data_IF_727159632691
#
_entry.id   IF_727159632691
#
_cell.length_a   1.000
_cell.length_b   1.000
_cell.length_c   1.000
_cell.angle_alpha   90.00
_cell.angle_beta   90.00
_cell.angle_gamma   90.00
#
_symmetry.space_group_name_H-M   'P 1'
#
loop_
_entity.id
_entity.type
_entity.pdbx_description
1 polymer ?
#
# COMPACT_ATOMS: atom_id res chain seq x y z
N UNK A 1 7.03 41.68 -26.35
CA UNK A 1 5.95 40.73 -25.77
C UNK A 1 5.99 39.72 -26.71
N UNK A 2 7.57 39.36 -27.39
CA UNK A 2 7.96 38.08 -28.38
C UNK A 2 9.02 37.36 -27.95
N UNK A 3 9.35 37.73 -26.69
CA UNK A 3 10.97 36.35 -26.22
C UNK A 3 10.29 35.51 -25.14
N UNK A 4 9.21 35.54 -25.02
CA UNK A 4 8.77 34.72 -23.36
C UNK A 4 8.24 32.84 -24.21
N UNK A 5 7.87 33.46 -25.93
CA UNK A 5 7.41 31.99 -26.29
C UNK A 5 8.12 30.94 -26.76
N UNK A 6 9.45 30.90 -26.82
CA UNK A 6 10.38 30.28 -27.43
C UNK A 6 11.27 29.21 -26.03
N UNK A 7 10.86 29.39 -24.89
CA UNK A 7 11.35 28.59 -23.68
C UNK A 7 10.72 27.02 -23.38
N UNK A 8 9.39 27.23 -24.22
CA UNK A 8 8.44 25.39 -23.85
C UNK A 8 9.02 24.52 -25.03
N UNK A 9 9.53 24.88 -25.81
CA UNK A 9 10.01 23.70 -26.74
C UNK A 9 11.09 22.70 -26.66
N UNK A 10 11.67 22.77 -25.63
CA UNK A 10 12.09 20.79 -25.39
C UNK A 10 11.01 20.23 -25.09
N UNK A 11 10.44 19.30 -25.87
CA UNK A 11 9.89 18.68 -25.76
C UNK A 11 11.06 17.26 -25.46
N UNK A 12 11.05 17.06 -24.43
CA UNK A 12 11.98 15.52 -23.81
C UNK A 12 10.61 14.30 -24.26
N UNK A 13 10.95 13.97 -25.71
CA UNK A 13 10.48 12.14 -25.66
C UNK A 13 10.29 11.61 -24.95
N UNK A 14 8.92 11.22 -24.32
CA UNK A 14 8.93 9.80 -23.28
C UNK A 14 10.01 8.76 -23.54
N UNK A 15 10.67 8.24 -22.57
CA UNK A 15 11.15 7.42 -23.00
C UNK A 15 10.94 5.99 -22.42
N UNK A 16 9.91 5.78 -23.80
CA UNK A 16 8.52 4.54 -23.72
C UNK A 16 9.81 3.52 -23.49
N UNK A 17 11.24 3.05 -23.53
CA UNK A 17 12.09 1.66 -22.97
C UNK A 17 12.00 1.74 -21.56
N UNK A 18 12.58 3.05 -21.29
CA UNK A 18 12.58 3.33 -19.71
C UNK A 18 11.39 2.84 -18.64
N UNK A 19 10.42 3.66 -19.21
CA UNK A 19 8.75 3.07 -18.94
C UNK A 19 8.57 1.56 -19.07
N UNK A 20 8.88 0.89 -20.02
CA UNK A 20 8.89 -0.82 -20.12
C UNK A 20 9.17 -0.86 -19.02
N UNK A 21 10.90 -0.80 -18.81
CA UNK A 21 11.40 -1.41 -17.50
C UNK A 21 11.11 -0.64 -16.51
N UNK A 22 10.42 0.20 -15.90
CA UNK A 22 9.85 0.81 -14.71
C UNK A 22 8.85 -0.72 -14.65
N UNK A 23 7.59 -0.84 -15.40
CA UNK A 23 6.70 -1.16 -15.35
C UNK A 23 6.67 -2.98 -15.18
N UNK A 24 7.98 -3.57 -15.68
CA UNK A 24 8.22 -5.14 -15.37
C UNK A 24 8.94 -5.23 -14.12
N UNK A 25 9.76 -4.34 -13.43
CA UNK A 25 9.96 -4.08 -12.36
C UNK A 25 8.93 -3.53 -11.37
N UNK A 26 7.83 -2.99 -11.76
CA UNK A 26 6.69 -3.25 -10.91
C UNK A 26 5.90 -4.06 -10.75
N UNK A 27 5.73 -5.11 -11.66
CA UNK A 27 5.32 -6.00 -11.89
C UNK A 27 5.62 -7.03 -10.92
N UNK A 28 7.24 -7.10 -11.04
CA UNK A 28 7.91 -7.83 -10.42
C UNK A 28 7.70 -7.68 -8.66
N UNK A 29 7.67 -6.57 -8.52
CA UNK A 29 7.87 -5.94 -6.79
C UNK A 29 6.73 -6.07 -6.60
N UNK A 30 5.51 -6.34 -7.12
CA UNK A 30 4.15 -5.97 -6.91
C UNK A 30 3.95 -8.11 -6.35
N UNK A 31 4.34 -8.59 -7.47
CA UNK A 31 4.14 -10.17 -7.26
C UNK A 31 5.41 -10.08 -6.12
N UNK A 32 6.20 -10.22 -6.04
CA UNK A 32 7.15 -10.53 -4.98
C UNK A 32 6.41 -10.10 -3.30
N UNK A 33 5.86 -8.89 -3.31
CA UNK A 33 5.41 -8.47 -2.32
C UNK A 33 4.13 -9.15 -1.56
N UNK A 34 3.30 -9.60 -2.64
CA UNK A 34 2.16 -10.72 -2.53
C UNK A 34 2.58 -12.18 -2.08
N UNK A 35 3.66 -12.51 -2.94
CA UNK A 35 4.11 -13.69 -2.49
C UNK A 35 4.41 -13.64 -0.17
N UNK A 36 4.91 -12.54 -0.01
CA UNK A 36 5.05 -12.87 1.58
C UNK A 36 3.86 -12.02 2.46
N UNK A 37 3.02 -11.06 1.88
CA UNK A 37 2.39 -10.15 2.45
C UNK A 37 1.36 -10.89 3.03
N UNK A 38 0.84 -12.16 2.84
CA UNK A 38 0.07 -12.88 4.14
C UNK A 38 0.77 -13.43 4.76
N UNK A 39 1.87 -14.37 4.44
CA UNK A 39 2.68 -15.10 4.79
C UNK A 39 3.53 -14.95 6.01
N UNK A 40 3.73 -13.64 6.06
CA UNK A 40 4.84 -12.91 7.42
C UNK A 40 4.36 -13.34 8.80
N UNK A 41 2.82 -13.08 8.84
CA UNK A 41 2.32 -13.43 10.35
C UNK A 41 2.29 -14.39 10.62
N UNK A 42 1.93 -15.53 10.24
CA UNK A 42 2.21 -16.78 10.42
C UNK A 42 3.93 -16.85 10.14
N UNK A 43 4.29 -16.96 10.01
CA UNK A 43 6.16 -16.64 10.45
C UNK A 43 6.33 -16.36 11.83
N UNK A 44 6.31 -14.95 12.01
CA UNK A 44 6.05 -14.83 13.26
C UNK A 44 5.14 -15.75 13.95
N UNK A 45 4.01 -15.99 13.86
CA UNK A 45 3.31 -16.76 14.80
C UNK A 45 4.21 -18.00 15.48
N UNK A 46 4.62 -18.72 14.16
CA UNK A 46 5.55 -20.33 14.27
C UNK A 46 7.04 -19.35 15.34
N UNK A 47 7.56 -18.47 15.11
CA UNK A 47 8.73 -18.22 16.16
C UNK A 47 8.17 -17.43 17.26
N UNK A 48 7.20 -16.85 17.61
CA UNK A 48 6.76 -16.61 19.01
C UNK A 48 5.94 -17.62 19.64
N UNK A 49 5.22 -18.43 19.00
CA UNK A 49 4.09 -19.36 19.53
C UNK A 49 3.06 -18.57 20.08
N UNK A 50 2.77 -17.45 19.79
CA UNK A 50 1.43 -16.45 20.20
C UNK A 50 0.99 -16.01 18.82
N UNK A 51 -0.34 -15.53 19.26
CA UNK A 51 -1.10 -14.62 17.50
C UNK A 51 -0.34 -13.06 18.20
N UNK A 52 0.21 -12.71 19.19
CA UNK A 52 0.28 -11.22 19.85
C UNK A 52 1.93 -10.77 19.06
N UNK A 53 1.32 -10.70 17.36
CA UNK A 53 2.93 -10.49 17.00
C UNK A 53 2.88 -8.89 16.36
N UNK A 54 2.16 -8.27 17.13
CA UNK A 54 1.56 -6.89 16.75
C UNK A 54 2.86 -5.86 16.78
N UNK A 55 3.51 -6.24 18.14
CA UNK A 55 4.60 -5.87 18.78
C UNK A 55 5.63 -5.75 17.37
N UNK A 56 6.22 -6.30 16.75
CA UNK A 56 6.85 -6.48 15.54
C UNK A 56 6.48 -5.38 14.78
N UNK A 57 5.57 -5.36 13.88
CA UNK A 57 4.96 -4.44 13.24
C UNK A 57 5.05 -3.04 13.97
N UNK A 58 4.95 -2.98 14.95
CA UNK A 58 5.10 -1.41 15.44
C UNK A 58 6.26 -0.99 15.86
N UNK A 59 7.55 -2.09 15.83
CA UNK A 59 8.91 -2.16 16.11
C UNK A 59 9.16 -1.34 13.52
N UNK A 60 8.88 -2.42 13.19
CA UNK A 60 9.29 -1.94 11.86
C UNK A 60 8.63 -0.81 10.99
N UNK A 61 7.91 -0.77 11.54
CA UNK A 61 6.91 0.43 10.96
C UNK A 61 7.16 2.27 11.82
N UNK A 62 7.66 2.04 13.19
CA UNK A 62 8.35 3.07 13.83
C UNK A 62 9.52 3.26 13.17
N UNK A 63 10.46 2.39 12.57
CA UNK A 63 11.92 2.35 11.68
C UNK A 63 11.66 2.87 10.21
N UNK A 64 9.90 2.43 9.48
CA UNK A 64 10.04 3.10 8.19
C UNK A 64 9.30 4.74 8.62
N UNK A 65 8.29 4.71 9.17
CA UNK A 65 8.29 6.52 9.55
C UNK A 65 9.49 7.13 9.66
N UNK A 66 11.04 6.89 10.32
CA UNK A 66 11.61 7.34 10.78
C UNK A 66 12.40 7.60 9.40
N UNK A 67 12.79 6.68 8.40
CA UNK A 67 12.66 6.50 7.21
C UNK A 67 12.38 7.79 6.64
N UNK A 68 11.16 7.22 6.29
CA UNK A 68 9.95 8.21 5.15
C UNK A 68 10.47 9.89 5.79
N UNK A 69 10.52 9.91 7.18
CA UNK A 69 11.06 11.88 7.33
C UNK A 69 12.03 12.11 6.96
N UNK A 70 13.39 11.18 7.05
CA UNK A 70 14.66 11.41 6.71
C UNK A 70 14.60 11.12 5.26
N UNK A 71 13.59 10.58 4.39
CA UNK A 71 13.65 9.99 2.89
C UNK A 71 14.52 10.76 1.66
N UNK A 72 14.03 12.32 1.60
CA UNK A 72 14.65 13.61 1.20
C UNK A 72 16.33 14.00 1.50
N UNK A 73 16.91 13.46 2.54
CA UNK A 73 18.31 13.36 3.16
C UNK A 73 19.24 12.08 1.97
N UNK A 74 18.66 11.27 2.47
CA UNK A 74 18.62 10.02 1.38
C UNK A 74 18.73 9.70 -0.22
N UNK A 75 18.20 10.35 -0.51
CA UNK A 75 17.64 10.73 -1.80
C UNK A 75 18.71 11.64 -2.33
N UNK A 76 18.62 13.17 -1.70
CA UNK A 76 19.51 14.33 -1.75
C UNK A 76 21.06 13.02 -1.87
N UNK A 77 21.74 12.65 -1.21
CA UNK A 77 22.99 12.44 -1.16
C UNK A 77 23.58 10.95 -1.76
N UNK A 78 22.27 10.42 -2.25
CA UNK A 78 22.54 9.11 -3.13
C UNK A 78 22.28 8.87 -4.28
N UNK A 79 21.02 9.74 -4.94
CA UNK A 79 20.26 9.94 -6.16
C UNK A 79 18.94 8.67 -5.57
N UNK A 80 18.27 9.28 -6.92
CA UNK A 80 16.84 8.19 -6.85
C UNK A 80 17.12 6.74 -7.22
N UNK A 81 18.10 6.68 -8.25
CA UNK A 81 18.36 5.70 -8.74
C UNK A 81 18.99 4.82 -8.18
N UNK A 82 20.20 5.06 -7.06
CA UNK A 82 21.06 4.02 -6.34
C UNK A 82 20.01 4.15 -4.80
N UNK A 83 19.21 4.69 -4.41
CA UNK A 83 18.30 4.71 -3.14
C UNK A 83 17.40 3.37 -3.73
N UNK A 84 16.76 3.07 -4.91
CA UNK A 84 16.42 2.48 -5.18
C UNK A 84 17.32 0.86 -5.68
N UNK A 85 18.31 1.10 -5.85
CA UNK A 85 19.48 -0.66 -6.26
C UNK A 85 19.33 -0.85 -4.66
N UNK A 86 19.99 0.06 -3.61
CA UNK A 86 20.29 -0.24 -2.28
C UNK A 86 18.74 -0.59 -1.40
N UNK A 87 17.63 -0.45 -2.00
CA UNK A 87 16.83 -0.81 -1.41
C UNK A 87 16.23 -2.68 -2.06
N UNK A 88 16.72 -2.65 -3.16
CA UNK A 88 16.65 -4.21 -3.48
C UNK A 88 17.89 -4.98 -3.21
N UNK A 89 18.74 -4.64 -3.19
CA UNK A 89 19.92 -5.15 -2.38
C UNK A 89 19.69 -5.82 -1.05
N UNK A 90 18.92 -4.53 -0.02
CA UNK A 90 19.01 -4.60 1.19
C UNK A 90 17.73 -5.46 1.69
N UNK A 91 16.52 -6.12 0.40
CA UNK A 91 15.71 -7.07 0.40
C UNK A 91 16.26 -8.12 0.17
N UNK A 92 17.49 -8.06 -0.64
CA UNK A 92 17.81 -9.80 -1.37
C UNK A 92 18.85 -9.93 -0.04
N UNK A 93 19.50 -8.88 0.93
CA UNK A 93 20.06 -9.24 2.21
C UNK A 93 19.58 -10.24 3.27
N UNK A 94 18.21 -9.70 3.08
CA UNK A 94 16.84 -9.61 4.49
C UNK A 94 16.35 -10.58 3.70
N UNK A 95 16.08 -11.23 2.92
CA UNK A 95 15.66 -12.56 2.66
C UNK A 95 16.40 -13.46 2.30
N UNK A 96 17.63 -13.71 1.89
CA UNK A 96 18.86 -14.30 2.38
C UNK A 96 18.92 -14.54 3.76
N UNK A 97 18.75 -13.91 4.92
CA UNK A 97 19.01 -14.38 5.79
C UNK A 97 17.33 -14.93 6.41
N UNK A 98 16.61 -14.79 6.22
CA UNK A 98 15.36 -15.33 6.80
C UNK A 98 15.57 -16.86 6.14
N UNK A 99 15.82 -17.22 4.71
CA UNK A 99 16.44 -18.38 4.35
C UNK A 99 17.38 -19.17 5.50
N UNK A 100 18.72 -18.60 5.73
CA UNK A 100 19.70 -18.92 6.18
C UNK A 100 19.51 -19.18 7.70
N UNK A 101 18.33 -18.01 8.56
CA UNK A 101 18.23 -18.57 9.90
C UNK A 101 16.91 -19.42 9.92
N UNK A 102 15.95 -19.50 8.92
CA UNK A 102 14.80 -20.12 9.12
C UNK A 102 13.60 -19.47 9.93
N UNK A 103 13.26 -20.36 10.96
CA UNK A 103 12.42 -19.86 12.20
C UNK A 103 12.49 -19.67 13.60
N UNK A 104 13.70 -18.59 13.19
CA UNK A 104 14.42 -18.25 14.36
C UNK A 104 14.03 -16.95 14.87
N UNK A 105 14.65 -16.03 16.02
CA UNK A 105 14.30 -15.15 16.91
C UNK A 105 15.31 -14.24 15.88
N UNK A 106 16.66 -14.13 15.20
CA UNK A 106 17.18 -13.85 14.36
C UNK A 106 16.40 -14.14 12.86
N UNK A 107 15.91 -14.75 12.29
CA UNK A 107 15.12 -14.06 11.55
C UNK A 107 13.99 -13.43 11.84
N UNK A 108 13.22 -12.30 12.71
CA UNK A 108 12.75 -11.33 13.01
C UNK A 108 13.62 -10.10 12.85
N UNK A 109 14.64 -10.08 12.91
CA UNK A 109 15.44 -9.20 12.74
C UNK A 109 15.82 -8.86 10.89
N UNK A 110 15.95 -10.19 10.26
CA UNK A 110 15.84 -9.85 8.85
C UNK A 110 14.41 -9.45 8.25
N UNK A 111 13.30 -9.87 9.06
CA UNK A 111 11.66 -9.83 8.94
C UNK A 111 11.85 -8.07 9.00
N UNK A 112 11.96 -7.36 10.00
CA UNK A 112 11.93 -5.84 10.02
C UNK A 112 12.52 -5.10 8.94
N UNK A 113 14.25 -5.56 8.78
CA UNK A 113 14.25 -5.16 7.52
C UNK A 113 14.09 -5.53 6.45
N UNK A 114 13.66 -6.13 6.14
CA UNK A 114 12.64 -6.70 4.82
C UNK A 114 11.55 -5.75 4.79
N UNK A 115 10.86 -5.09 5.75
CA UNK A 115 9.55 -4.38 5.64
C UNK A 115 10.27 -3.24 5.70
N UNK A 116 11.00 -2.48 6.23
CA UNK A 116 11.80 -1.67 6.08
C UNK A 116 12.29 -1.49 4.40
N UNK A 117 12.73 -1.96 3.96
CA UNK A 117 13.39 -2.05 2.48
C UNK A 117 12.62 -1.73 1.42
N UNK A 118 11.36 -2.80 1.88
CA UNK A 118 10.07 -2.79 1.11
C UNK A 118 9.70 -1.73 0.98
N UNK A 119 9.36 -0.62 2.32
CA UNK A 119 8.80 0.78 1.90
C UNK A 119 9.46 1.73 1.20
N UNK A 120 11.33 1.77 1.41
CA UNK A 120 12.50 2.21 0.81
C UNK A 120 11.89 2.19 -0.66
N UNK A 121 12.11 0.60 -1.12
CA UNK A 121 11.42 0.68 -2.46
C UNK A 121 10.71 1.03 -3.46
N UNK A 122 9.51 1.21 -2.43
CA UNK A 122 8.42 1.54 -3.02
C UNK A 122 7.84 3.09 -2.83
N UNK A 123 8.45 4.03 -2.38
CA UNK A 123 8.86 5.01 -2.54
C UNK A 123 9.68 5.59 -3.28
N UNK A 124 11.06 4.86 -3.82
CA UNK A 124 12.10 5.40 -4.38
C UNK A 124 11.74 4.72 -5.54
N UNK A 125 10.78 4.25 -5.97
CA UNK A 125 10.06 3.55 -7.37
C UNK A 125 8.79 4.67 -7.41
N UNK A 126 8.00 5.40 -7.12
CA UNK A 126 7.59 6.48 -6.85
C UNK A 126 8.04 7.57 -7.47
N UNK A 127 9.25 8.16 -6.88
CA UNK A 127 10.04 8.86 -7.13
C UNK A 127 10.88 8.67 -8.38
N UNK A 128 10.83 7.47 -8.71
CA UNK A 128 11.50 7.66 -10.43
C UNK A 128 10.48 7.46 -11.39
N UNK A 129 8.70 7.19 -11.17
CA UNK A 129 7.67 7.17 -12.05
C UNK A 129 7.36 8.73 -12.42
N UNK A 130 7.25 9.56 -11.12
CA UNK A 130 7.07 10.62 -11.16
C UNK A 130 8.62 11.30 -11.96
N UNK A 131 9.80 11.52 -12.17
CA UNK A 131 10.58 11.91 -12.70
C UNK A 131 10.05 11.66 -14.84
N UNK A 132 9.19 10.58 -15.04
CA UNK A 132 9.22 10.32 -16.19
C UNK A 132 7.43 11.05 -16.87
N UNK A 133 7.11 11.37 -15.47
CA UNK A 133 5.75 11.68 -15.95
C UNK A 133 5.71 13.24 -16.13
N UNK A 134 5.42 14.20 -17.27
CA UNK A 134 5.70 15.14 -17.21
C UNK A 134 3.46 15.42 -17.10
N UNK A 135 3.38 16.74 -16.99
CA UNK A 135 2.13 17.49 -16.19
C UNK A 135 0.75 16.74 -16.87
N UNK A 136 0.76 16.99 -18.44
CA UNK A 136 -0.58 15.86 -19.19
C UNK A 136 -0.81 14.58 -19.18
N UNK A 137 0.50 14.00 -19.10
CA UNK A 137 0.27 12.35 -18.81
C UNK A 137 0.82 11.63 -17.60
N UNK A 138 1.01 12.32 -16.55
CA UNK A 138 1.46 12.03 -15.40
C UNK A 138 0.59 10.83 -14.46
N UNK A 139 -0.91 11.32 -15.07
CA UNK A 139 -2.07 10.38 -14.16
C UNK A 139 -1.97 9.33 -14.97
N UNK A 140 -1.81 9.65 -16.35
CA UNK A 140 -1.20 7.97 -17.25
C UNK A 140 -0.49 6.65 -16.64
N UNK A 141 0.77 7.55 -16.95
CA UNK A 141 1.66 6.78 -16.79
C UNK A 141 1.57 5.78 -15.08
N UNK A 142 1.21 6.88 -13.99
CA UNK A 142 0.84 6.30 -12.91
C UNK A 142 0.06 5.65 -12.71
N UNK A 143 -1.20 5.37 -13.22
CA UNK A 143 -2.21 4.58 -13.14
C UNK A 143 -2.06 3.52 -14.01
N UNK A 144 -1.40 3.40 -15.13
CA UNK A 144 -0.42 1.73 -15.67
C UNK A 144 0.81 1.55 -14.76
N UNK A 145 1.48 2.14 -14.06
CA UNK A 145 2.58 1.14 -13.12
C UNK A 145 1.41 0.87 -11.63
N UNK A 146 0.39 1.42 -11.56
CA UNK A 146 -0.54 0.80 -10.29
C UNK A 146 -0.93 -0.49 -10.83
N UNK A 147 -1.37 -0.80 -11.81
CA UNK A 147 -2.36 -1.27 -12.12
C UNK A 147 -1.52 -2.87 -13.08
N UNK A 148 -0.09 -2.63 -13.43
CA UNK A 148 0.83 -3.19 -13.37
C UNK A 148 1.28 -3.75 -12.26
N UNK A 149 1.65 -3.18 -11.58
CA UNK A 149 1.44 -3.56 -10.03
C UNK A 149 0.98 -4.30 -9.34
N UNK A 150 0.15 -4.23 -9.29
CA UNK A 150 -1.23 -4.75 -9.03
C UNK A 150 -2.17 -5.94 -9.83
N UNK A 151 -1.92 -6.01 -11.15
CA UNK A 151 -1.35 -7.56 -11.65
C UNK A 151 -0.95 -8.08 -11.08
N UNK A 152 0.80 -8.09 -10.54
CA UNK A 152 1.92 -8.76 -10.18
C UNK A 152 1.40 -9.00 -9.07
N UNK A 153 0.96 -8.20 -8.21
CA UNK A 153 0.08 -8.58 -6.39
C UNK A 153 -1.00 -9.89 -6.75
N UNK A 154 -2.10 -9.99 -7.75
CA UNK A 154 -2.54 -10.75 -7.74
C UNK A 154 -2.69 -12.52 -7.97
N UNK A 155 -1.50 -12.56 -8.19
CA UNK A 155 -0.64 -13.71 -8.67
C UNK A 155 -0.19 -14.39 -7.61
N UNK A 156 0.30 -13.53 -5.95
CA UNK A 156 1.01 -14.07 -5.19
C UNK A 156 0.42 -14.90 -4.29
N UNK A 157 -1.20 -14.52 -3.94
CA UNK A 157 -1.69 -15.28 -2.57
C UNK A 157 -1.68 -16.60 -3.01
N UNK A 158 -2.27 -16.99 -4.20
CA UNK A 158 -2.21 -18.47 -4.22
C UNK A 158 -1.30 -19.15 -4.83
N UNK A 159 -0.20 -18.76 -5.23
CA UNK A 159 1.03 -19.40 -5.77
C UNK A 159 1.77 -19.17 -3.77
N UNK A 160 1.74 -18.26 -3.48
CA UNK A 160 2.45 -18.38 -1.78
C UNK A 160 2.03 -19.81 -0.86
N UNK A 161 0.25 -19.82 -1.21
CA UNK A 161 -0.27 -20.52 -0.44
C UNK A 161 0.32 -22.30 -0.92
N UNK A 162 0.54 -22.32 -2.24
CA UNK A 162 0.68 -23.65 -2.71
C UNK A 162 1.97 -23.90 -2.83
N UNK A 163 3.28 -22.63 -2.23
CA UNK A 163 4.33 -23.31 -2.27
C UNK A 163 4.55 -23.53 -0.85
N UNK A 164 3.95 -22.59 -0.22
CA UNK A 164 4.00 -22.99 1.56
C UNK A 164 3.46 -24.39 2.04
N UNK A 165 2.56 -24.43 1.35
CA UNK A 165 2.25 -26.13 1.70
C UNK A 165 3.28 -27.11 1.36
N UNK A 166 3.62 -27.00 0.42
CA UNK A 166 4.42 -28.10 0.11
C UNK A 166 6.25 -27.80 0.44
N UNK A 167 6.61 -26.20 0.70
CA UNK A 167 7.90 -26.30 0.79
C UNK A 167 8.46 -25.77 1.50
N UNK A 168 7.40 -25.30 3.19
CA UNK A 168 7.09 -24.14 3.90
C UNK A 168 7.98 -22.50 3.43
N UNK A 169 8.31 -22.46 4.43
CA UNK A 169 8.21 -21.16 4.51
C UNK A 169 9.99 -20.66 3.75
N UNK A 170 10.72 -21.16 3.25
CA UNK A 170 11.67 -21.42 2.63
C UNK A 170 11.50 -21.53 1.19
N UNK A 171 10.55 -22.27 0.72
CA UNK A 171 10.17 -22.30 -0.56
C UNK A 171 9.81 -20.62 -1.07
N UNK A 172 8.80 -20.39 0.12
CA UNK A 172 8.48 -18.75 -0.50
C UNK A 172 9.53 -17.67 -0.48
N UNK A 173 9.79 -18.14 0.29
CA UNK A 173 11.95 -16.91 0.57
C UNK A 173 12.64 -16.88 -0.94
N UNK A 174 13.06 -18.44 -0.98
CA UNK A 174 13.47 -18.68 -2.19
C UNK A 174 13.28 -17.79 -3.72
N UNK A 175 12.27 -18.29 -3.75
CA UNK A 175 10.80 -17.57 -5.15
C UNK A 175 11.57 -16.07 -4.72
N UNK A 176 10.74 -15.25 -3.34
CA UNK A 176 11.11 -13.69 -3.52
C UNK A 176 12.45 -13.08 -3.81
N UNK A 177 14.09 -14.38 -2.96
CA UNK A 177 15.13 -14.17 -3.70
C UNK A 177 15.69 -13.80 -5.25
N UNK A 178 14.84 -15.03 -5.68
CA UNK A 178 15.05 -14.88 -6.31
C UNK A 178 14.62 -13.69 -7.97
N UNK A 179 13.33 -13.83 -7.23
CA UNK A 179 12.59 -12.20 -8.27
C UNK A 179 13.51 -11.38 -7.86
N UNK A 180 13.53 -10.80 -6.21
CA UNK A 180 14.63 -9.65 -6.14
C UNK A 180 15.66 -9.42 -6.84
N UNK A 181 16.61 -10.90 -7.02
CA UNK A 181 18.06 -10.81 -7.77
C UNK A 181 17.37 -10.30 -9.05
N UNK A 182 16.67 -10.83 -10.13
CA UNK A 182 16.53 -10.45 -11.41
C UNK A 182 15.74 -9.06 -11.58
N UNK A 183 15.20 -8.35 -10.22
CA UNK A 183 14.62 -7.46 -10.16
C UNK A 183 15.97 -6.19 -10.23
N UNK A 184 16.57 -6.75 -9.56
CA UNK A 184 18.23 -5.73 -9.16
C UNK A 184 19.11 -5.86 -10.56
N UNK A 185 19.07 -6.83 -10.66
CA UNK A 185 19.85 -6.85 -12.53
C UNK A 185 19.14 -5.72 -13.49
N UNK A 186 17.72 -6.17 -13.46
CA UNK A 186 17.05 -5.30 -14.41
C UNK A 186 16.89 -3.90 -14.16
N UNK A 187 17.32 -3.45 -12.79
CA UNK A 187 17.87 -2.14 -12.45
C UNK A 187 18.61 -1.45 -12.71
N UNK A 188 19.77 -2.62 -12.43
CA UNK A 188 21.23 -1.86 -12.70
C UNK A 188 21.56 -1.46 -14.39
N UNK A 189 20.84 -2.42 -15.26
CA UNK A 189 20.54 -2.27 -16.63
C UNK A 189 20.21 -0.97 -17.04
N UNK A 190 18.89 -0.94 -16.46
CA UNK A 190 17.57 0.17 -17.23
C UNK A 190 17.52 1.12 -16.48
N UNK A 191 17.82 1.36 -15.25
CA UNK A 191 17.67 2.64 -14.21
C UNK A 191 19.03 3.39 -14.27
N UNK A 192 19.35 3.85 -14.71
CA UNK A 192 20.79 4.52 -14.80
C UNK A 192 20.77 5.98 -14.37
N UNK A 193 21.13 6.87 -13.26
CA UNK A 193 20.88 8.33 -13.49
C UNK A 193 19.93 9.00 -13.78
N UNK A 194 19.06 9.15 -13.08
CA UNK A 194 17.88 9.83 -12.83
C UNK A 194 18.50 11.17 -11.45
N UNK A 195 18.58 12.33 -12.13
CA UNK A 195 19.36 13.15 -11.06
C UNK A 195 18.20 14.38 -11.35
N UNK A 196 17.12 14.15 -10.66
CA UNK A 196 16.41 15.38 -10.54
C UNK A 196 16.73 16.71 -8.76
N UNK A 197 17.16 17.38 -8.78
CA UNK A 197 17.44 18.64 -7.68
C UNK A 197 16.14 18.49 -7.43
N UNK A 198 16.54 18.38 -6.02
CA UNK A 198 15.04 18.24 -4.57
C UNK A 198 15.06 19.65 -4.34
N UNK A 199 14.03 20.47 -4.13
CA UNK A 199 13.28 21.37 -3.55
C UNK A 199 13.59 21.45 -2.33
N UNK A 200 13.84 22.48 -1.59
CA UNK A 200 14.70 22.06 0.26
C UNK A 200 12.80 22.21 0.92
N UNK A 201 13.24 21.15 1.77
CA UNK A 201 11.44 20.53 2.42
C UNK A 201 11.50 21.52 4.06
N UNK A 202 9.94 21.52 3.71
CA UNK A 202 9.93 22.25 4.91
C UNK A 202 9.82 21.72 6.31
N UNK A 203 10.44 22.93 7.02
CA UNK A 203 10.20 21.62 8.55
C UNK A 203 8.91 21.06 9.19
N UNK A 204 8.99 20.13 9.49
CA UNK A 204 8.23 19.26 10.21
C UNK A 204 6.82 19.66 10.76
N UNK A 205 7.26 21.25 11.54
CA UNK A 205 5.95 21.73 12.70
C UNK A 205 5.41 22.76 11.74
N UNK A 206 5.76 23.45 10.42
CA UNK A 206 5.38 24.08 10.17
C UNK A 206 4.53 23.52 8.81
N UNK A 207 5.03 22.17 8.38
CA UNK A 207 4.28 21.83 7.31
C UNK A 207 2.85 21.47 8.17
N UNK A 208 2.96 20.36 9.45
CA UNK A 208 1.86 19.94 10.26
C UNK A 208 1.09 21.21 10.21
N UNK A 209 1.24 22.38 10.85
CA UNK A 209 0.56 24.23 10.78
C UNK A 209 0.18 24.49 9.55
N UNK A 210 0.49 23.76 8.33
CA UNK A 210 0.17 24.22 6.80
C UNK A 210 -1.23 23.22 6.84
N UNK A 211 -1.02 21.83 7.04
CA UNK A 211 -1.73 20.89 6.61
C UNK A 211 -2.80 20.85 7.61
N UNK A 212 -3.03 21.12 8.68
CA UNK A 212 -4.08 21.64 9.75
C UNK A 212 -4.73 22.25 9.55
N UNK A 213 -4.45 23.73 8.99
CA UNK A 213 -5.58 24.65 8.64
C UNK A 213 -6.11 23.90 7.00
N UNK A 214 -6.09 23.00 6.48
CA UNK A 214 -6.29 22.76 5.03
C UNK A 214 -7.69 21.84 5.63
N UNK A 215 -9.02 21.99 6.60
CA UNK A 215 -10.19 20.35 7.15
C UNK A 215 -9.52 19.70 6.12
N UNK A 216 -9.74 19.81 4.55
CA UNK A 216 -10.41 18.70 4.36
C UNK A 216 -9.41 17.68 3.73
N UNK A 217 -7.97 18.25 3.65
CA UNK A 217 -6.71 17.46 3.85
C UNK A 217 -6.56 16.57 5.11
N UNK A 218 -6.72 17.17 5.87
CA UNK A 218 -7.20 16.36 7.00
C UNK A 218 -7.88 15.16 6.95
N UNK A 219 -9.56 15.70 6.76
CA UNK A 219 -10.25 14.71 6.61
C UNK A 219 -9.98 13.65 5.64
N UNK A 220 -9.43 13.97 4.64
CA UNK A 220 -9.09 12.65 3.54
C UNK A 220 -7.37 12.01 3.77
N UNK A 221 -6.48 12.53 4.80
CA UNK A 221 -5.42 11.99 5.35
C UNK A 221 -6.20 11.16 6.33
N UNK A 222 -7.25 11.30 7.57
CA UNK A 222 -7.96 10.14 8.22
C UNK A 222 -8.78 9.19 7.37
N UNK A 223 -9.17 9.46 6.55
CA UNK A 223 -9.62 8.25 5.13
C UNK A 223 -8.57 7.11 5.16
N UNK A 224 -7.66 8.14 4.96
CA UNK A 224 -6.36 7.10 3.97
C UNK A 224 -5.74 6.39 5.59
N UNK A 225 -5.90 7.21 6.72
CA UNK A 225 -5.19 6.10 7.79
C UNK A 225 -6.69 4.68 7.78
N UNK A 226 -7.79 5.42 7.82
CA UNK A 226 -8.84 4.45 8.36
C UNK A 226 -8.65 3.14 7.15
N UNK A 227 -8.25 3.22 6.16
CA UNK A 227 -8.23 2.22 5.02
C UNK A 227 -6.94 1.89 5.16
N UNK A 228 -5.49 2.33 5.51
CA UNK A 228 -4.33 1.49 5.83
C UNK A 228 -4.41 0.83 7.02
N UNK A 229 -5.31 1.29 7.90
CA UNK A 229 -5.54 0.59 9.35
C UNK A 229 -6.20 -0.94 9.17
N UNK A 230 -6.95 -0.63 8.27
CA UNK A 230 -8.24 -2.12 7.76
C UNK A 230 -6.72 -2.74 6.82
N UNK A 231 -6.07 -2.42 6.69
CA UNK A 231 -4.75 -3.19 5.77
C UNK A 231 -4.19 -3.89 6.46
N UNK A 232 -3.86 -3.28 7.45
CA UNK A 232 -2.57 -3.42 8.54
C UNK A 232 -3.30 -4.91 9.44
N UNK A 233 -4.88 -4.48 10.04
CA UNK A 233 -5.33 -5.75 10.62
C UNK A 233 -5.72 -7.15 9.61
N UNK A 234 -6.12 -6.55 8.53
CA UNK A 234 -6.18 -7.81 7.47
C UNK A 234 -5.64 -8.82 7.36
N UNK A 235 -4.53 -7.97 6.71
CA UNK A 235 -3.01 -8.61 6.41
C UNK A 235 -2.50 -9.29 7.57
N UNK A 236 -2.69 -8.92 8.85
CA UNK A 236 -2.01 -9.78 9.76
C UNK A 236 -2.80 -11.01 10.76
N UNK A 237 -3.77 -10.26 10.75
CA UNK A 237 -4.93 -11.38 11.50
C UNK A 237 -5.97 -12.01 10.91
N UNK A 238 -5.77 -11.79 9.81
CA UNK A 238 -7.21 -12.72 8.91
C UNK A 238 -6.07 -14.32 8.72
N UNK A 239 -4.87 -14.43 8.33
CA UNK A 239 -4.43 -15.67 7.86
C UNK A 239 -4.31 -16.19 9.23
N UNK A 240 -4.05 -15.72 10.12
CA UNK A 240 -3.75 -16.26 11.71
C UNK A 240 -4.95 -16.43 12.32
N UNK A 241 -5.88 -15.92 12.23
CA UNK A 241 -7.93 -16.18 12.72
C UNK A 241 -8.06 -17.36 11.54
N UNK A 242 -7.97 -17.34 10.42
CA UNK A 242 -8.31 -18.61 9.87
C UNK A 242 -7.66 -19.77 9.58
N UNK A 243 -6.78 -20.25 9.60
CA UNK A 243 -5.84 -21.16 9.88
C UNK A 243 -6.10 -21.23 11.51
N UNK A 244 -5.80 -20.60 12.67
CA UNK A 244 -6.59 -20.84 13.69
C UNK A 244 -7.51 -21.97 14.12
N UNK A 245 -8.61 -21.25 12.82
CA UNK A 245 -10.04 -22.43 12.33
C UNK A 245 -9.92 -23.81 12.08
N UNK A 246 -8.99 -23.91 11.61
CA UNK A 246 -8.57 -25.27 10.31
C UNK A 246 -8.35 -25.19 9.54
N UNK A 247 -8.19 -24.05 8.54
CA UNK A 247 -8.74 -23.77 7.21
C UNK A 247 -6.75 -24.28 6.94
N UNK A 248 -6.98 -25.09 5.79
CA UNK A 248 -5.58 -24.90 4.89
C UNK A 248 -4.87 -23.48 3.97
N UNK A 249 -3.67 -23.70 4.44
CA UNK A 249 -2.94 -22.39 3.60
C UNK A 249 -3.53 -22.63 2.16
N UNK A 250 -3.82 -23.60 1.12
CA UNK A 250 -4.60 -23.74 0.01
C UNK A 250 -5.85 -23.29 -0.07
N UNK A 251 -6.75 -23.44 0.87
CA UNK A 251 -8.17 -22.69 1.18
C UNK A 251 -7.63 -21.23 1.18
N UNK A 252 -7.08 -20.67 1.90
CA UNK A 252 -6.76 -19.28 2.34
C UNK A 252 -6.41 -18.82 0.82
N UNK A 253 -5.19 -19.43 -0.03
CA UNK A 253 -4.87 -19.06 -1.41
C UNK A 253 -5.87 -18.71 -2.15
N UNK A 254 -7.06 -19.41 -2.15
CA UNK A 254 -8.12 -19.11 -3.04
C UNK A 254 -8.65 -18.15 -2.36
N UNK A 255 -9.08 -18.33 -1.30
CA UNK A 255 -9.62 -17.06 -0.28
C UNK A 255 -8.65 -15.55 -0.56
N UNK A 256 -7.69 -15.60 -0.64
CA UNK A 256 -6.80 -14.25 -1.05
C UNK A 256 -7.07 -13.76 -2.08
N UNK A 257 -7.29 -14.72 -3.21
CA UNK A 257 -7.08 -14.39 -4.77
C UNK A 257 -8.18 -13.61 -5.27
N UNK A 258 -9.48 -14.39 -4.55
CA UNK A 258 -10.77 -13.69 -4.64
C UNK A 258 -10.76 -12.83 -4.58
N UNK A 259 -10.55 -12.34 -3.17
CA UNK A 259 -10.41 -11.37 -2.46
C UNK A 259 -9.57 -9.70 -3.53
N UNK A 260 -8.24 -10.55 -4.09
CA UNK A 260 -7.94 -8.95 -4.65
C UNK A 260 -8.75 -8.80 -5.92
N UNK A 261 -9.46 -9.59 -6.58
CA UNK A 261 -10.22 -8.99 -7.82
C UNK A 261 -11.39 -7.69 -8.20
N UNK A 262 -11.52 -7.21 -7.21
CA UNK A 262 -11.80 -5.77 -7.04
C UNK A 262 -11.31 -4.85 -7.52
N UNK A 263 -10.04 -4.84 -6.70
CA UNK A 263 -8.36 -3.76 -7.40
C UNK A 263 -8.67 -3.60 -8.70
N UNK A 264 -8.74 -4.79 -9.45
CA UNK A 264 -8.16 -4.59 -10.80
C UNK A 264 -9.81 -4.03 -11.29
N UNK A 265 -10.93 -4.65 -11.31
CA UNK A 265 -12.27 -4.51 -12.11
C UNK A 265 -12.65 -3.24 -11.50
N UNK A 266 -12.49 -2.87 -10.13
CA UNK A 266 -13.74 -2.01 -9.69
C UNK A 266 -12.88 -0.01 -10.00
N UNK A 267 -11.55 -0.75 -9.32
CA UNK A 267 -10.83 0.70 -9.30
C UNK A 267 -11.32 1.92 -10.43
N UNK A 268 -10.69 1.35 -11.75
CA UNK A 268 -10.98 2.36 -12.49
C UNK A 268 -12.38 2.37 -13.72
N UNK A 269 -13.30 1.65 -13.81
CA UNK A 269 -14.73 2.26 -13.33
C UNK A 269 -15.01 3.05 -12.73
N UNK A 270 -14.71 2.87 -11.44
CA UNK A 270 -15.09 3.61 -10.46
C UNK A 270 -14.52 5.19 -10.45
N UNK A 271 -13.29 5.48 -10.35
CA UNK A 271 -12.67 6.54 -10.48
C UNK A 271 -13.37 7.30 -11.58
N UNK A 272 -13.84 6.82 -13.16
CA UNK A 272 -14.24 7.80 -14.06
C UNK A 272 -15.81 8.07 -14.06
N UNK A 273 -16.37 6.73 -12.99
CA UNK A 273 -17.95 7.53 -12.65
C UNK A 273 -17.95 8.54 -11.71
N UNK A 274 -16.68 9.00 -10.58
CA UNK A 274 -16.94 9.77 -10.15
C UNK A 274 -16.22 10.97 -10.65
N UNK A 275 -15.53 10.88 -11.55
CA UNK A 275 -14.73 12.39 -12.42
C UNK A 275 -15.79 12.65 -13.21
N UNK A 276 -16.44 11.91 -13.94
CA UNK A 276 -17.68 12.39 -14.83
C UNK A 276 -19.20 12.63 -13.94
N UNK A 277 -19.43 12.15 -13.06
CA UNK A 277 -20.76 12.06 -12.99
C UNK A 277 -21.09 13.11 -11.38
N UNK A 278 -20.15 12.21 -10.49
CA UNK A 278 -20.62 11.98 -9.06
C UNK A 278 -20.26 12.52 -7.96
N UNK A 279 -18.70 13.13 -8.58
CA UNK A 279 -17.61 13.18 -7.27
C UNK A 279 -17.72 12.23 -6.51
N UNK A 280 -16.32 12.49 -5.54
CA UNK A 280 -15.82 11.40 -4.90
C UNK A 280 -16.08 11.07 -3.39
N UNK A 281 -17.35 11.98 -2.92
CA UNK A 281 -17.89 12.26 -1.56
C UNK A 281 -18.96 10.71 -1.45
N UNK A 282 -19.92 11.07 -2.22
CA UNK A 282 -20.52 10.44 -1.60
C UNK A 282 -20.50 8.57 -2.28
N UNK A 283 -19.56 7.96 -2.71
CA UNK A 283 -19.02 6.91 -3.38
C UNK A 283 -17.71 6.73 -2.14
N UNK A 284 -17.39 7.34 -1.32
CA UNK A 284 -16.36 7.37 -0.25
C UNK A 284 -17.22 7.21 0.74
N UNK A 285 -18.35 7.53 0.91
CA UNK A 285 -19.55 7.23 1.79
C UNK A 285 -19.79 5.77 1.91
N UNK A 286 -19.94 5.56 1.03
CA UNK A 286 -21.20 3.86 0.75
C UNK A 286 -19.56 3.19 0.69
N UNK A 287 -18.67 3.53 0.03
CA UNK A 287 -17.69 2.25 0.50
C UNK A 287 -17.24 1.90 2.05
N UNK A 288 -17.04 2.69 2.50
CA UNK A 288 -16.76 3.01 4.32
C UNK A 288 -18.14 2.61 5.09
N UNK A 289 -19.34 2.27 4.16
CA UNK A 289 -20.23 1.49 4.97
C UNK A 289 -19.66 0.08 4.36
N UNK A 290 -19.62 -0.27 3.75
CA UNK A 290 -19.62 -1.72 3.00
C UNK A 290 -18.31 -2.46 3.97
N UNK A 291 -17.11 -1.84 3.86
CA UNK A 291 -16.06 -1.76 4.35
C UNK A 291 -16.36 -1.93 6.29
N UNK A 292 -17.42 -0.86 6.84
CA UNK A 292 -17.52 -1.61 8.24
C UNK A 292 -17.96 -2.70 8.17
N UNK A 293 -19.39 -2.83 7.43
CA UNK A 293 -20.31 -3.77 7.36
C UNK A 293 -19.59 -5.07 7.16
N UNK A 294 -18.91 -4.96 6.37
CA UNK A 294 -18.40 -6.62 6.15
C UNK A 294 -17.03 -6.75 7.46
N UNK A 295 -16.50 -5.99 7.87
CA UNK A 295 -16.30 -6.31 8.71
C UNK A 295 -16.89 -6.86 9.95
N UNK A 296 -18.05 -5.85 10.42
CA UNK A 296 -18.81 -6.64 11.42
C UNK A 296 -19.29 -7.64 11.04
N UNK A 297 -19.81 -8.48 9.71
CA UNK A 297 -20.27 -9.49 9.18
C UNK A 297 -18.93 -10.39 9.78
N UNK A 298 -17.99 -10.04 8.99
CA UNK A 298 -16.72 -10.81 9.63
C UNK A 298 -16.48 -11.81 11.00
N UNK A 299 -16.92 -10.45 12.02
CA UNK A 299 -16.77 -10.87 13.33
C UNK A 299 -17.58 -11.65 14.17
N UNK A 300 -19.48 -11.56 13.21
CA UNK A 300 -20.33 -12.56 13.44
C UNK A 300 -20.08 -13.69 13.00
N UNK A 301 -19.48 -13.62 11.65
CA UNK A 301 -19.53 -15.19 11.07
C UNK A 301 -18.89 -16.03 12.01
N UNK A 302 -19.48 -17.65 11.82
CA UNK A 302 -19.17 -19.03 12.25
C UNK A 302 -18.90 -19.93 11.39
N UNK A 303 -18.42 -20.03 10.05
CA UNK A 303 -18.74 -21.03 9.33
C UNK A 303 -17.29 -22.41 9.09
N UNK A 304 -17.87 -23.12 9.12
CA UNK A 304 -16.32 -24.08 8.19
C UNK A 304 -16.27 -24.40 6.88
N UNK A 305 -17.21 -23.13 6.08
CA UNK A 305 -17.14 -23.11 4.85
C UNK A 305 -15.97 -22.24 3.90
N UNK A 306 -14.84 -22.45 3.58
CA UNK A 306 -13.68 -21.27 3.52
C UNK A 306 -14.56 -20.45 2.45
N UNK A 307 -15.71 -20.20 1.53
CA UNK A 307 -16.45 -19.57 0.37
C UNK A 307 -17.07 -18.84 1.14
N UNK A 308 -17.69 -18.90 2.39
CA UNK A 308 -18.67 -17.74 3.30
C UNK A 308 -17.25 -16.73 3.13
N UNK A 309 -16.21 -17.14 4.25
CA UNK A 309 -15.08 -15.90 4.56
C UNK A 309 -14.27 -15.37 2.79
N UNK A 310 -14.03 -16.14 1.92
CA UNK A 310 -14.01 -15.69 0.87
C UNK A 310 -14.93 -13.94 0.36
N UNK A 311 -15.77 -14.88 0.33
CA UNK A 311 -17.46 -13.63 -0.04
C UNK A 311 -16.92 -12.67 0.80
N UNK A 312 -17.02 -12.73 2.35
CA UNK A 312 -16.77 -11.60 3.33
C UNK A 312 -15.48 -10.89 2.97
N UNK A 313 -14.43 -11.40 2.79
CA UNK A 313 -13.11 -10.81 2.56
C UNK A 313 -13.32 -10.26 0.96
N UNK A 314 -13.97 -10.32 0.17
CA UNK A 314 -14.33 -9.96 -1.82
C UNK A 314 -15.22 -8.83 -0.89
N UNK A 315 -16.17 -8.86 -0.08
CA UNK A 315 -16.96 -7.48 0.21
C UNK A 315 -16.28 -6.69 0.57
N UNK A 316 -15.38 -6.88 1.60
CA UNK A 316 -14.90 -5.90 2.63
C UNK A 316 -13.63 -5.26 1.39
N UNK A 317 -12.68 -6.03 0.22
CA UNK A 317 -12.29 -5.45 -0.52
C UNK A 317 -12.79 -4.61 -1.60
N UNK A 318 -13.90 -4.98 -2.03
CA UNK A 318 -15.19 -4.09 -2.90
C UNK A 318 -14.46 -2.47 -2.09
N UNK A 319 -15.33 -2.29 -0.82
CA UNK A 319 -15.13 -1.13 0.01
C UNK A 319 -13.78 -0.76 -0.40
N UNK A 320 -12.64 -1.51 0.14
CA UNK A 320 -10.93 -1.18 0.21
C UNK A 320 -10.75 -0.64 -1.31
N UNK A 321 -11.17 -0.87 -2.16
CA UNK A 321 -11.05 -0.99 -3.77
C UNK A 321 -11.49 0.74 -3.95
N UNK A 322 -12.67 0.58 -3.92
CA UNK A 322 -13.26 2.04 -4.10
C UNK A 322 -12.81 3.05 -3.46
N UNK A 323 -12.73 3.23 -1.88
CA UNK A 323 -11.93 4.38 -0.96
C UNK A 323 -10.05 4.27 -1.53
N UNK A 324 -9.40 3.61 -2.05
CA UNK A 324 -7.86 3.75 -2.15
C UNK A 324 -8.03 4.63 -3.49
N UNK A 325 -8.99 4.20 -4.74
CA UNK A 325 -8.53 5.27 -5.89
C UNK A 325 -9.41 6.26 -5.60
N UNK A 326 -10.71 6.31 -4.70
CA UNK A 326 -11.27 7.92 -4.52
C UNK A 326 -10.96 9.06 -3.58
N UNK A 327 -9.89 8.28 -2.56
CA UNK A 327 -9.45 9.46 -1.84
C UNK A 327 -8.27 9.78 -2.07
N UNK A 328 -7.46 9.08 -3.21
CA UNK A 328 -6.28 9.46 -4.10
C UNK A 328 -7.11 10.75 -5.10
N UNK A 329 -8.11 10.80 -5.97
CA UNK A 329 -8.56 11.41 -6.88
C UNK A 329 -8.77 12.90 -5.79
N UNK A 330 -9.51 12.93 -4.52
CA UNK A 330 -10.08 13.59 -4.12
C UNK A 330 -8.85 14.63 -3.34
N UNK A 331 -8.06 13.90 -2.96
CA UNK A 331 -6.79 14.28 -2.10
C UNK A 331 -5.79 15.39 -3.49
N UNK A 332 -5.76 14.48 -4.66
CA UNK A 332 -4.56 15.11 -5.70
C UNK A 332 -5.74 16.47 -6.59
N UNK A 333 -6.85 16.35 -6.34
CA UNK A 333 -7.51 17.66 -6.90
C UNK A 333 -7.79 18.77 -5.82
N UNK A 334 -7.01 18.34 -4.94
CA UNK A 334 -7.10 19.20 -3.39
C UNK A 334 -5.75 20.27 -3.33
N UNK A 335 -4.65 19.49 -3.91
CA UNK A 335 -3.46 20.60 -4.37
C UNK A 335 -2.68 20.54 -5.28
N UNK A 336 -2.07 21.54 -5.51
CA UNK A 336 -0.87 21.98 -6.07
C UNK A 336 -0.18 21.47 -6.52
N UNK A 337 0.73 22.01 -7.45
CA UNK A 337 2.25 21.01 -7.89
C UNK A 337 3.11 21.59 -7.40
N UNK A 338 2.92 22.89 -6.31
CA UNK A 338 3.66 22.86 -5.17
C UNK A 338 3.64 22.53 -4.04
N UNK A 339 2.93 21.53 -3.81
CA UNK A 339 2.29 21.21 -2.49
C UNK A 339 3.11 19.96 -2.18
N UNK A 340 4.25 19.84 -2.79
CA UNK A 340 5.16 18.43 -2.37
C UNK A 340 5.16 18.05 -1.53
N UNK A 341 5.25 18.73 -0.34
CA UNK A 341 5.81 18.34 1.12
C UNK A 341 4.09 17.66 2.15
N UNK A 342 3.01 18.39 1.10
CA UNK A 342 1.55 17.94 1.48
C UNK A 342 1.45 16.27 1.26
N UNK A 343 2.10 15.59 -0.43
CA UNK A 343 2.26 14.57 -0.69
C UNK A 343 3.02 13.65 0.26
N UNK A 344 4.04 14.61 0.53
CA UNK A 344 5.25 13.73 1.52
C UNK A 344 4.22 13.09 2.59
N UNK A 345 3.61 14.13 3.05
CA UNK A 345 2.68 14.04 4.85
C UNK A 345 2.25 12.81 4.50
N UNK A 346 0.77 13.03 3.31
CA UNK A 346 -0.20 12.24 3.62
C UNK A 346 0.40 10.82 3.04
N UNK A 347 1.17 10.47 2.35
CA UNK A 347 2.02 8.74 2.77
C UNK A 347 2.50 8.61 4.21
N UNK A 348 2.31 9.45 5.30
CA UNK A 348 2.84 8.80 6.33
C UNK A 348 1.62 8.40 7.33
N UNK A 349 0.51 8.55 6.45
CA UNK A 349 -0.87 7.73 6.96
C UNK A 349 -0.99 6.71 7.25
N UNK A 350 0.18 5.98 5.84
CA UNK A 350 0.49 4.16 6.31
C UNK A 350 1.22 4.24 7.45
N UNK A 351 2.09 4.16 7.63
CA UNK A 351 3.30 3.70 8.62
C UNK A 351 2.48 4.43 10.14
N UNK A 352 2.17 5.32 10.41
CA UNK A 352 1.00 5.40 11.30
C UNK A 352 -0.03 4.72 11.60
N UNK A 353 -0.94 4.15 10.34
CA UNK A 353 -1.97 3.26 10.61
C UNK A 353 -1.39 2.13 11.25
N UNK A 354 -0.46 1.49 10.50
CA UNK A 354 0.39 0.41 10.79
C UNK A 354 0.56 0.09 12.15
N UNK A 355 1.73 1.16 12.72
CA UNK A 355 1.69 0.94 13.90
C UNK A 355 0.45 1.48 15.37
N UNK A 356 -0.37 2.09 15.16
CA UNK A 356 -1.50 2.37 15.69
C UNK A 356 -2.70 0.82 15.81
N UNK A 357 -2.46 0.41 14.56
CA UNK A 357 -3.25 -1.01 14.58
C UNK A 357 -2.69 -2.30 15.10
N UNK A 358 -1.15 -2.33 15.13
CA UNK A 358 -0.18 -3.01 15.26
C UNK A 358 -0.66 -3.06 16.86
N UNK A 359 -0.60 -1.61 17.42
CA UNK A 359 -0.03 -1.73 18.83
C UNK A 359 -1.72 -2.10 19.86
N UNK A 360 -2.99 -1.50 18.86
CA UNK A 360 -4.23 -1.67 19.21
C UNK A 360 -4.78 -2.69 19.60
N UNK A 361 -4.29 -3.31 18.49
CA UNK A 361 -4.43 -5.25 18.78
C UNK A 361 -3.55 -5.72 19.37
N UNK A 362 -2.37 -5.80 19.49
CA UNK A 362 -1.52 -6.04 20.78
C UNK A 362 -1.98 -5.88 22.35
N UNK A 363 -2.43 -4.75 22.43
CA UNK A 363 -3.36 -4.57 23.73
C UNK A 363 -4.73 -5.22 23.88
N UNK A 364 -5.83 -5.20 22.40
CA UNK A 364 -6.35 -6.42 22.87
C UNK A 364 -6.17 -7.77 22.86
N UNK A 365 -5.51 -7.93 22.45
CA UNK A 365 -5.25 -9.22 22.79
C UNK A 365 -4.77 -10.18 23.68
N UNK A 366 -4.04 -9.05 25.04
CA UNK A 366 -3.95 -9.25 26.27
C UNK A 366 -5.31 -10.10 26.68
N UNK A 367 -6.66 -9.63 26.87
CA UNK A 367 -7.49 -9.57 27.55
C UNK A 367 -8.44 -10.63 26.23
N UNK A 368 -8.40 -10.31 25.00
CA UNK A 368 -9.52 -11.08 24.20
C UNK A 368 -8.76 -11.60 22.94
N UNK A 369 -9.45 -12.44 22.17
CA UNK A 369 -9.82 -13.94 21.26
C UNK A 369 -8.83 -13.15 19.70
N UNK A 370 -8.58 -13.43 19.39
CA UNK A 370 -7.74 -12.95 17.69
C UNK A 370 -9.12 -12.42 17.34
N UNK A 371 -10.32 -13.01 17.18
CA UNK A 371 -11.68 -12.67 16.39
C UNK A 371 -12.40 -11.23 17.12
N UNK A 372 -11.78 -10.67 18.34
CA UNK A 372 -12.27 -9.13 18.68
C UNK A 372 -11.28 -8.31 17.89
N UNK A 373 -10.27 -8.57 17.38
CA UNK A 373 -9.68 -7.43 16.40
C UNK A 373 -10.39 -7.02 14.83
N UNK A 374 -11.58 -7.79 14.87
CA UNK A 374 -12.20 -7.69 13.70
C UNK A 374 -13.02 -6.44 14.18
N UNK A 375 -14.02 -7.18 15.09
CA UNK A 375 -14.75 -6.07 15.66
C UNK A 375 -14.33 -4.43 16.08
N UNK A 376 -13.17 -4.16 16.81
CA UNK A 376 -12.08 -2.88 16.23
C UNK A 376 -12.05 -2.18 15.05
N UNK A 377 -11.96 -2.99 14.49
CA UNK A 377 -11.14 -2.49 12.53
C UNK A 377 -13.14 -2.21 12.41
N UNK A 378 -14.18 -2.84 12.91
CA UNK A 378 -15.46 -2.20 12.46
C UNK A 378 -15.67 -1.22 12.89
N UNK A 379 -15.25 -0.95 14.30
CA UNK A 379 -15.66 0.28 14.75
C UNK A 379 -14.84 1.49 14.39
N UNK A 380 -13.65 1.27 14.15
CA UNK A 380 -12.57 1.92 13.34
C UNK A 380 -13.01 2.59 12.19
N UNK A 381 -13.46 1.83 11.12
CA UNK A 381 -14.37 1.73 9.87
C UNK A 381 -15.38 2.70 10.06
N UNK A 382 -15.78 2.05 10.42
CA UNK A 382 -17.63 3.36 10.73
C UNK A 382 -17.42 4.64 11.31
N UNK A 383 -15.83 4.92 12.08
CA UNK A 383 -15.38 6.04 12.24
C UNK A 383 -15.37 7.06 11.26
N UNK A 384 -15.05 6.67 9.64
CA UNK A 384 -14.62 7.37 8.87
C UNK A 384 -15.74 7.53 8.14
N UNK A 385 -17.08 7.69 8.42
CA UNK A 385 -18.34 7.80 7.91
C UNK A 385 -18.53 9.83 8.53
N UNK A 386 -18.36 10.18 9.37
CA UNK A 386 -18.03 11.16 9.94
C UNK A 386 -17.32 12.00 9.68
N UNK A 387 -16.07 11.70 9.20
CA UNK A 387 -15.33 13.49 7.97
C UNK A 387 -15.33 12.76 6.76
N UNK A 388 -16.28 11.69 6.04
CA UNK A 388 -16.37 11.79 5.08
C UNK A 388 -17.73 12.41 4.54
N UNK A 389 -19.24 12.48 5.54
CA UNK A 389 -20.07 12.92 5.20
C UNK A 389 -19.40 14.87 5.70
N UNK A 390 -18.32 15.07 6.40
CA UNK A 390 -18.15 16.60 6.23
C UNK A 390 -17.19 16.99 5.18
N UNK A 391 -16.50 16.16 4.33
CA UNK A 391 -15.84 16.64 3.14
C UNK A 391 -16.67 17.11 1.93
N UNK A 392 -16.21 18.76 1.44
CA UNK A 392 -16.17 19.42 0.99
C UNK A 392 -16.37 18.51 -0.51
N UNK A 393 -17.26 18.35 -1.55
CA UNK A 393 -17.01 17.47 -2.75
C UNK A 393 -16.61 18.44 -3.48
N UNK A 394 -16.32 17.71 -4.37
CA UNK A 394 -15.14 18.48 -6.00
C UNK A 394 -16.13 18.15 -7.03
N UNK A 395 -15.87 19.18 -7.68
CA UNK A 395 -17.26 19.51 -9.10
C UNK A 395 -16.49 18.41 -9.88
N UNK A 396 -17.59 17.40 -10.17
CA UNK A 396 -17.68 16.71 -11.57
C UNK A 396 -17.71 17.47 -12.90
N UNK A 397 -16.76 16.67 -14.00
CA UNK A 397 -16.84 17.17 -15.37
C UNK A 397 -18.25 17.92 -15.48
N UNK A 398 -19.52 16.46 -14.86
CA UNK A 398 -20.64 17.44 -15.57
C UNK A 398 -21.27 18.83 -14.87
N UNK A 399 -20.65 18.60 -13.94
CA UNK A 399 -21.02 20.33 -13.00
C UNK A 399 -19.96 21.06 -13.37
N UNK A 400 -19.07 20.97 -13.59
CA UNK A 400 -18.40 22.27 -14.49
C UNK A 400 -18.65 22.86 -15.55
N UNK A 401 -19.17 21.86 -16.61
CA UNK A 401 -19.88 21.96 -18.00
C UNK A 401 -21.31 22.94 -18.10
N UNK A 402 -22.17 22.48 -16.80
CA UNK A 402 -23.12 22.92 -16.87
C UNK A 402 -24.18 21.59 -17.49
N UNK A 403 -23.99 20.96 -17.66
CA UNK A 403 -24.90 19.94 -18.70
C UNK A 403 -25.54 19.07 -17.73
N UNK A 404 -26.76 19.52 -17.32
CA UNK A 404 -28.33 18.98 -16.64
C UNK A 404 -28.13 17.08 -16.93
#
# INVERSE_FOLDING_TARGET
>A
MTKRVNQFKHKEKVDHRKLYIINIISFLMGFSAALLVYVISSYLKEILGTDNIGFIYLIAYSMVLVMLLNMHKIVRLFGKSFTLQAAFILKIISISGLLFFSVSSIGIIFLVLYIVAGVLAWVSMDGIVESFSKDRESGRIRGAHLAIANAGYLMGPLLSSQILEKYGFGGVFLIVLVTYSIILIIAMIGIRKTNHKFKEKIKVLDLLKKVTKRKNIMRVYYLSFVLEFFYALMVIYVPLYLLGRGFTWDELGVAFTIMLVPFVLIQYPAGILADKKTGEKEFLFVAFLILGFSTLIFYFTDSSNILVWATILLLGRIGAALIEILRESYFYKRIDGDDVDIIDFFKTAKPLAYMTAATLASLLLIFFTTKSVFLLLAIISFSAIYPTFKLVDNKSEREILGVK
#
